data_IF_256999287270
#
_entry.id   IF_256999287270
#
_cell.length_a   1.000
_cell.length_b   1.000
_cell.length_c   1.000
_cell.angle_alpha   90.00
_cell.angle_beta   90.00
_cell.angle_gamma   90.00
#
_symmetry.space_group_name_H-M   'P 1'
#
loop_
_entity.id
_entity.type
_entity.pdbx_description
1 polymer ?
#
# COMPACT_ATOMS: atom_id res chain seq x y z
N UNK A 1 1.91 -9.64 -28.10
CA UNK A 1 1.79 -11.09 -27.07
C UNK A 1 1.55 -10.40 -25.52
N UNK A 2 0.29 -10.72 -25.50
CA UNK A 2 -0.02 -10.63 -24.24
C UNK A 2 1.11 -11.21 -22.99
N UNK A 3 1.14 -10.69 -22.15
CA UNK A 3 1.96 -11.01 -20.45
C UNK A 3 1.41 -12.32 -19.99
N UNK A 4 1.08 -13.58 -20.41
CA UNK A 4 0.21 -14.65 -20.52
C UNK A 4 0.31 -15.91 -21.09
N UNK A 5 1.14 -17.20 -20.64
CA UNK A 5 1.36 -18.27 -20.84
C UNK A 5 0.11 -18.89 -21.59
N UNK A 6 -0.21 -19.03 -22.97
CA UNK A 6 -0.93 -19.23 -23.56
C UNK A 6 -2.20 -18.41 -23.53
N UNK A 7 -2.28 -16.94 -22.79
CA UNK A 7 -3.10 -16.52 -22.51
C UNK A 7 -3.81 -16.39 -21.40
N UNK A 8 -3.72 -17.53 -20.97
CA UNK A 8 -4.10 -17.41 -19.29
C UNK A 8 -3.60 -17.13 -18.46
N UNK A 9 -2.19 -18.04 -18.02
CA UNK A 9 -1.57 -17.77 -16.66
C UNK A 9 -0.65 -16.51 -16.83
N UNK A 10 -0.51 -15.94 -15.76
CA UNK A 10 0.53 -14.62 -15.70
C UNK A 10 1.84 -14.56 -14.86
N UNK A 11 2.22 -15.85 -14.59
CA UNK A 11 3.50 -16.16 -14.23
C UNK A 11 4.06 -17.56 -14.89
N UNK A 12 5.39 -17.40 -15.07
CA UNK A 12 6.04 -18.78 -15.52
C UNK A 12 6.82 -19.50 -14.57
N UNK A 13 6.54 -19.50 -13.13
CA UNK A 13 7.07 -20.10 -12.26
C UNK A 13 5.88 -20.41 -11.32
N UNK A 14 5.47 -21.60 -10.88
CA UNK A 14 4.87 -22.00 -9.75
C UNK A 14 4.89 -23.55 -8.77
N UNK A 15 4.10 -23.92 -8.20
CA UNK A 15 4.04 -24.71 -7.15
C UNK A 15 2.59 -25.25 -7.75
N UNK A 16 1.91 -26.35 -7.94
CA UNK A 16 0.78 -26.60 -8.72
C UNK A 16 0.73 -26.66 -10.26
N UNK A 17 -0.65 -26.07 -10.92
CA UNK A 17 -0.72 -25.60 -11.95
C UNK A 17 -0.39 -27.18 -13.39
N UNK A 18 -1.25 -28.39 -12.65
CA UNK A 18 -0.52 -29.66 -13.08
C UNK A 18 -0.72 -29.85 -15.15
N UNK A 19 -1.92 -28.81 -15.72
CA UNK A 19 -2.36 -28.55 -16.71
C UNK A 19 -1.29 -28.43 -17.77
N UNK A 20 -0.14 -27.20 -17.08
CA UNK A 20 1.14 -26.77 -17.62
C UNK A 20 2.17 -27.47 -17.63
N UNK A 21 2.26 -28.87 -17.04
CA UNK A 21 2.94 -29.29 -16.39
C UNK A 21 3.11 -30.98 -17.19
N UNK A 22 2.61 -31.35 -17.81
CA UNK A 22 2.29 -32.48 -19.07
C UNK A 22 2.87 -32.47 -20.30
N UNK A 23 3.80 -31.71 -20.52
CA UNK A 23 4.18 -32.11 -21.81
C UNK A 23 5.52 -32.93 -22.35
N UNK A 24 5.12 -33.73 -23.18
CA UNK A 24 5.55 -35.21 -23.18
C UNK A 24 6.94 -34.63 -23.64
N UNK A 25 8.14 -35.98 -23.15
CA UNK A 25 9.58 -35.89 -23.77
C UNK A 25 9.74 -34.94 -22.77
N UNK A 26 9.49 -33.63 -21.93
CA UNK A 26 10.06 -32.76 -21.26
C UNK A 26 10.16 -32.91 -19.87
N UNK A 27 11.37 -32.70 -18.93
CA UNK A 27 11.79 -32.85 -17.89
C UNK A 27 10.71 -31.91 -16.95
N UNK A 28 10.84 -31.55 -15.48
CA UNK A 28 10.27 -30.82 -14.46
C UNK A 28 10.29 -29.46 -14.61
N UNK A 29 11.43 -28.92 -14.59
CA UNK A 29 11.41 -27.53 -15.24
C UNK A 29 11.43 -27.35 -16.83
N UNK A 30 11.46 -27.72 -17.66
CA UNK A 30 11.35 -27.27 -18.95
C UNK A 30 10.04 -27.54 -19.38
N UNK A 31 8.88 -27.55 -18.52
CA UNK A 31 7.59 -27.56 -19.03
C UNK A 31 7.26 -26.11 -19.14
N UNK A 32 6.07 -25.89 -19.37
CA UNK A 32 5.37 -24.25 -19.50
C UNK A 32 5.09 -23.18 -18.51
N UNK A 33 5.09 -24.26 -16.95
CA UNK A 33 5.20 -23.30 -15.48
C UNK A 33 6.18 -24.15 -15.19
N UNK A 34 7.36 -24.03 -14.54
CA UNK A 34 8.59 -24.37 -14.19
C UNK A 34 8.33 -24.09 -12.65
N UNK A 35 8.26 -25.72 -11.82
CA UNK A 35 8.11 -25.56 -10.28
C UNK A 35 9.72 -24.87 -9.52
N UNK A 36 10.74 -24.78 -10.69
CA UNK A 36 12.32 -24.68 -9.81
C UNK A 36 12.27 -23.30 -9.51
N UNK A 37 12.87 -23.39 -7.88
CA UNK A 37 13.03 -21.77 -7.75
C UNK A 37 14.31 -21.20 -8.39
N UNK A 38 14.31 -19.88 -7.58
CA UNK A 38 15.72 -19.13 -7.97
C UNK A 38 16.18 -19.32 -6.84
N UNK A 39 17.64 -19.53 -6.70
CA UNK A 39 18.01 -18.99 -4.67
C UNK A 39 19.19 -18.21 -5.03
N UNK A 40 19.24 -17.01 -4.09
CA UNK A 40 20.41 -16.31 -3.98
C UNK A 40 20.83 -16.68 -2.34
N UNK A 41 22.20 -16.75 -2.40
CA UNK A 41 22.75 -16.77 -1.16
C UNK A 41 23.59 -15.43 -0.99
N UNK A 42 23.45 -14.88 -0.11
CA UNK A 42 23.95 -13.42 0.26
C UNK A 42 24.60 -13.69 1.96
N UNK A 43 26.15 -13.41 1.56
CA UNK A 43 26.75 -13.49 3.19
C UNK A 43 26.04 -11.94 3.74
N UNK A 44 25.26 -12.03 4.84
CA UNK A 44 25.23 -11.18 6.08
C UNK A 44 26.57 -10.03 6.31
N UNK A 45 25.47 -8.74 6.55
CA UNK A 45 26.46 -7.65 6.32
C UNK A 45 26.19 -7.47 7.62
N UNK A 46 26.47 -7.60 9.15
CA UNK A 46 25.40 -7.68 10.54
C UNK A 46 25.41 -5.93 10.79
N UNK A 47 26.33 -5.48 10.41
CA UNK A 47 26.47 -4.09 11.16
C UNK A 47 25.59 -3.29 9.68
N UNK A 48 24.79 -3.46 8.60
CA UNK A 48 24.61 -2.80 7.36
C UNK A 48 23.01 -3.31 7.10
N UNK A 49 22.55 -4.70 7.02
CA UNK A 49 21.52 -5.14 7.42
C UNK A 49 20.45 -4.82 8.40
N UNK A 50 19.40 -3.83 7.79
CA UNK A 50 18.48 -3.70 8.46
C UNK A 50 17.32 -4.19 8.66
N UNK A 51 16.46 -4.22 7.33
CA UNK A 51 15.21 -5.26 7.11
C UNK A 51 14.78 -6.21 6.22
N UNK A 52 14.60 -7.29 6.19
CA UNK A 52 13.63 -7.74 5.10
C UNK A 52 12.09 -7.54 4.45
N UNK A 53 11.86 -7.37 3.52
CA UNK A 53 10.31 -7.08 3.30
C UNK A 53 9.68 -8.35 1.90
N UNK A 54 8.98 -9.24 2.42
CA UNK A 54 8.30 -10.25 1.60
C UNK A 54 6.85 -9.64 1.26
N UNK A 55 6.32 -9.57 0.24
CA UNK A 55 4.85 -9.37 -0.42
C UNK A 55 4.69 -10.12 -1.73
N UNK A 56 3.59 -9.94 -1.97
CA UNK A 56 3.17 -10.52 -3.13
C UNK A 56 2.22 -8.96 -3.97
N UNK A 57 2.66 -9.34 -5.23
CA UNK A 57 2.58 -8.80 -6.67
C UNK A 57 0.96 -7.66 -5.85
N UNK A 58 0.31 -7.66 -5.46
CA UNK A 58 -0.61 -6.61 -4.60
C UNK A 58 -0.07 -5.41 -4.12
N UNK A 59 0.79 -5.75 -3.55
CA UNK A 59 1.72 -4.55 -2.74
C UNK A 59 2.75 -4.33 -4.11
N UNK A 60 3.64 -4.83 -4.85
CA UNK A 60 4.88 -4.46 -5.39
C UNK A 60 3.72 -4.09 -6.90
N UNK A 61 2.72 -4.30 -7.16
CA UNK A 61 1.84 -3.44 -8.56
C UNK A 61 1.92 -2.34 -8.59
N UNK A 62 1.94 -1.45 -7.14
CA UNK A 62 1.56 -0.15 -6.89
C UNK A 62 2.83 0.33 -6.17
N UNK A 63 3.69 -0.29 -6.18
CA UNK A 63 4.67 0.76 -4.88
C UNK A 63 5.77 -0.42 -6.25
N UNK A 64 7.30 0.46 -5.96
CA UNK A 64 8.21 0.13 -6.44
C UNK A 64 8.96 -0.38 -5.12
N UNK A 65 10.62 -0.96 -5.10
CA UNK A 65 11.19 -1.30 -4.42
C UNK A 65 11.45 -0.07 -3.34
N UNK A 66 12.17 0.99 -4.38
CA UNK A 66 13.02 2.16 -3.71
C UNK A 66 11.43 2.46 -2.45
N UNK A 67 10.42 3.08 -3.37
CA UNK A 67 9.33 3.62 -2.51
C UNK A 67 8.98 2.08 -1.60
N UNK A 68 8.38 1.28 -1.29
CA UNK A 68 8.40 0.58 -0.24
C UNK A 68 9.41 0.66 0.95
N UNK A 69 10.67 0.52 0.51
CA UNK A 69 11.83 0.45 1.27
C UNK A 69 12.42 1.86 2.08
N UNK A 70 11.97 3.28 1.09
CA UNK A 70 11.93 4.15 1.51
C UNK A 70 10.48 4.49 3.04
N UNK A 71 9.81 3.87 2.41
CA UNK A 71 8.21 4.15 2.89
C UNK A 71 8.67 2.98 5.00
N UNK A 72 8.58 1.99 4.15
CA UNK A 72 8.60 1.04 5.61
C UNK A 72 9.98 1.44 6.44
N UNK A 73 11.08 2.23 5.88
CA UNK A 73 12.13 2.91 6.73
C UNK A 73 11.22 4.17 7.30
N UNK A 74 10.80 5.36 6.86
CA UNK A 74 10.18 6.11 7.43
C UNK A 74 8.87 5.82 8.26
N UNK A 75 8.13 4.83 8.42
CA UNK A 75 7.51 4.44 9.49
C UNK A 75 8.00 3.60 10.69
N UNK A 76 9.36 3.00 10.70
CA UNK A 76 10.08 2.57 11.93
C UNK A 76 10.62 3.61 12.25
N UNK A 77 10.87 4.89 11.70
CA UNK A 77 11.22 6.07 12.64
C UNK A 77 10.34 6.82 13.36
N UNK A 78 8.83 6.41 13.13
CA UNK A 78 8.16 7.23 14.01
C UNK A 78 7.07 5.77 14.78
N UNK A 79 7.38 3.78 15.02
CA UNK A 79 6.78 3.33 15.82
C UNK A 79 7.78 2.08 15.71
N UNK A 80 8.03 1.47 16.75
CA UNK A 80 8.55 -0.48 16.68
C UNK A 80 7.60 -0.68 16.42
N UNK A 81 6.09 -0.68 16.32
CA UNK A 81 4.98 -1.98 16.06
C UNK A 81 4.99 -2.12 15.24
N UNK A 82 5.72 -3.54 14.51
CA UNK A 82 5.65 -4.01 13.18
C UNK A 82 4.61 -4.10 12.63
N UNK A 83 3.53 -5.14 13.23
CA UNK A 83 2.12 -5.27 12.61
C UNK A 83 1.56 -3.73 12.07
N UNK A 84 1.60 -2.94 12.91
CA UNK A 84 1.25 -1.60 12.17
C UNK A 84 2.02 -0.95 11.32
N UNK A 85 3.70 -1.17 11.39
CA UNK A 85 4.02 -0.75 9.95
C UNK A 85 3.32 -1.88 8.70
N UNK A 86 3.36 -2.34 9.35
CA UNK A 86 2.31 -3.72 8.08
C UNK A 86 1.48 -2.93 7.19
N UNK A 87 0.34 -3.10 8.42
CA UNK A 87 -0.92 -2.08 8.13
C UNK A 87 -0.71 -1.12 7.44
N UNK A 88 0.12 -0.49 7.89
CA UNK A 88 0.06 0.90 6.84
C UNK A 88 0.50 0.74 5.70
N UNK A 89 1.62 -0.25 5.56
CA UNK A 89 1.77 -0.37 4.14
C UNK A 89 0.53 -0.71 3.40
N UNK A 90 0.16 -1.86 3.70
CA UNK A 90 -1.22 -2.72 3.05
C UNK A 90 -2.59 -1.64 2.53
N UNK A 91 -2.76 -0.74 3.73
CA UNK A 91 -3.38 0.55 3.61
C UNK A 91 -3.12 1.39 2.72
N UNK A 92 -1.87 1.65 2.35
CA UNK A 92 -1.45 2.47 1.48
C UNK A 92 -1.48 2.03 0.01
N UNK A 93 -1.40 0.89 0.10
CA UNK A 93 -1.29 -0.19 -1.66
C UNK A 93 -2.85 0.06 -1.92
N UNK A 94 -3.46 -0.15 -1.10
CA UNK A 94 -4.87 -0.13 -1.39
C UNK A 94 -5.27 1.26 -1.94
N UNK A 95 -5.26 2.23 -1.11
CA UNK A 95 -5.49 3.55 -1.16
C UNK A 95 -4.50 4.00 -2.87
N UNK A 96 -3.59 3.85 -3.02
CA UNK A 96 -2.81 3.57 -4.00
C UNK A 96 -3.49 2.73 -5.41
N UNK A 97 -4.17 2.03 -5.25
CA UNK A 97 -5.61 1.74 -6.26
C UNK A 97 -5.21 -0.07 -5.97
N UNK A 98 -4.16 -0.33 -5.34
CA UNK A 98 -4.17 -1.98 -5.65
C UNK A 98 -5.57 -2.71 -5.08
N UNK A 99 -6.28 -3.60 -6.15
CA UNK A 99 -7.61 -4.30 -6.00
C UNK A 99 -7.54 -6.04 -5.63
N UNK A 100 -5.84 -6.31 -5.46
CA UNK A 100 -6.08 -7.73 -5.23
C UNK A 100 -5.60 -8.12 -4.04
N UNK A 101 -5.28 -9.30 -3.26
CA UNK A 101 -4.70 -9.75 -2.07
C UNK A 101 -3.50 -9.15 -1.65
N UNK A 102 -3.40 -8.96 -0.57
CA UNK A 102 -2.32 -8.37 -0.44
C UNK A 102 -1.32 -9.19 1.35
N UNK A 103 -0.68 -8.95 1.17
CA UNK A 103 0.35 -9.71 2.07
C UNK A 103 1.79 -9.33 2.06
N UNK A 104 2.00 -9.17 4.10
CA UNK A 104 3.24 -8.45 4.10
C UNK A 104 4.33 -9.18 5.03
N UNK A 105 5.40 -9.44 4.62
CA UNK A 105 6.24 -9.85 5.80
C UNK A 105 7.16 -8.85 6.38
N UNK A 106 7.49 -8.44 7.33
CA UNK A 106 8.72 -7.58 7.76
C UNK A 106 9.25 -8.07 8.61
N UNK A 107 10.48 -8.38 7.92
CA UNK A 107 12.14 -8.96 9.30
C UNK A 107 12.82 -7.97 10.04
N UNK A 108 12.65 -7.53 10.44
CA UNK A 108 13.73 -6.47 11.26
C UNK A 108 15.14 -6.87 12.13
N UNK A 109 16.51 -6.39 11.19
CA UNK A 109 17.33 -7.15 11.89
C UNK A 109 18.16 -6.48 12.74
N UNK A 110 18.94 -6.54 13.32
CA UNK A 110 19.56 -5.54 14.66
C UNK A 110 20.13 -4.05 14.47
N UNK A 111 20.40 -3.54 13.36
CA UNK A 111 20.56 -2.23 12.94
C UNK A 111 19.19 -1.87 11.98
N UNK A 112 18.18 -2.06 12.21
CA UNK A 112 16.91 -1.69 11.97
C UNK A 112 16.80 -0.09 12.00
N UNK A 113 16.13 0.72 11.49
CA UNK A 113 15.84 2.12 11.99
C UNK A 113 14.80 1.93 13.29
N UNK A 114 15.43 3.10 14.47
CA UNK A 114 14.93 3.19 15.53
C UNK A 114 14.01 4.64 15.64
N UNK A 115 12.86 4.42 16.64
CA UNK A 115 11.88 5.37 16.63
C UNK A 115 12.88 6.93 17.33
N UNK A 116 12.64 7.86 16.76
CA UNK A 116 13.18 9.31 16.51
C UNK A 116 12.06 10.21 16.93
N UNK A 117 12.44 11.16 18.27
CA UNK A 117 11.85 12.24 18.83
C UNK A 117 11.11 13.22 17.46
N UNK A 118 12.09 13.60 16.87
CA UNK A 118 11.77 14.23 15.04
C UNK A 118 10.96 13.60 14.60
N UNK A 119 10.87 12.44 13.84
CA UNK A 119 10.42 11.66 13.07
C UNK A 119 9.01 12.10 13.67
N UNK A 120 8.67 10.95 14.63
CA UNK A 120 7.33 11.21 15.47
C UNK A 120 6.82 12.92 15.88
N UNK A 121 7.91 13.97 15.80
CA UNK A 121 7.35 15.26 16.11
C UNK A 121 6.67 15.63 14.27
N UNK A 122 7.36 15.54 13.43
CA UNK A 122 6.91 15.71 12.24
C UNK A 122 5.69 15.00 11.72
N UNK A 123 5.49 13.73 12.44
CA UNK A 123 4.27 12.58 11.78
C UNK A 123 3.21 13.46 12.78
N UNK A 124 3.22 14.12 13.87
CA UNK A 124 2.81 14.76 14.34
C UNK A 124 1.63 15.75 14.02
N UNK A 125 3.18 16.80 13.34
CA UNK A 125 2.55 17.75 12.64
C UNK A 125 1.72 17.62 11.68
N UNK A 126 2.02 16.65 10.53
CA UNK A 126 1.78 16.60 9.39
C UNK A 126 0.06 16.03 9.57
N UNK A 127 0.18 15.20 10.98
CA UNK A 127 -1.42 14.58 10.76
C UNK A 127 -2.12 16.02 11.32
N UNK A 128 -1.90 17.03 12.18
CA UNK A 128 -2.57 18.32 12.58
C UNK A 128 -2.42 18.96 11.70
N UNK A 129 -1.92 19.07 10.68
CA UNK A 129 -1.83 19.86 9.36
C UNK A 129 -2.89 19.42 8.70
N UNK A 130 -3.30 18.16 8.14
CA UNK A 130 -4.11 17.56 7.55
C UNK A 130 -5.56 17.54 8.47
N UNK A 131 -5.91 17.35 9.88
CA UNK A 131 -6.74 17.41 9.91
C UNK A 131 -7.28 19.30 10.34
N UNK A 132 -6.57 19.95 10.59
CA UNK A 132 -6.78 21.07 10.27
C UNK A 132 -7.68 22.01 8.77
N UNK A 133 -6.70 21.38 7.42
CA UNK A 133 -7.19 21.16 6.44
C UNK A 133 -8.62 20.58 6.15
N UNK A 134 -9.16 19.54 6.58
CA UNK A 134 -10.54 18.64 6.45
C UNK A 134 -11.25 19.68 7.13
N UNK A 135 -11.30 20.05 8.25
CA UNK A 135 -11.91 20.62 9.32
C UNK A 135 -12.07 22.11 8.65
N UNK A 136 -11.36 22.76 7.84
CA UNK A 136 -11.59 23.80 6.94
C UNK A 136 -12.26 23.86 5.56
N UNK A 137 -11.86 22.55 4.76
CA UNK A 137 -13.34 22.03 3.61
C UNK A 137 -14.64 21.69 4.09
N UNK A 138 -14.63 21.17 5.42
CA UNK A 138 -15.99 20.77 5.69
C UNK A 138 -16.71 21.51 6.58
N UNK A 139 -15.83 22.79 7.15
CA UNK A 139 -16.74 23.85 7.90
C UNK A 139 -17.76 24.92 7.46
N UNK A 140 -17.86 24.57 5.69
CA UNK A 140 -18.51 25.59 5.24
C UNK A 140 -18.87 24.61 3.60
N UNK A 141 -20.10 24.57 3.34
CA UNK A 141 -20.34 24.14 1.92
C UNK A 141 -19.96 25.30 1.25
N UNK A 142 -19.91 24.31 0.13
CA UNK A 142 -19.37 24.98 -1.50
C UNK A 142 -20.72 25.55 -2.54
N UNK A 143 -20.25 26.44 -3.35
CA UNK A 143 -21.51 26.45 -4.35
C UNK A 143 -22.09 25.14 -4.74
N UNK A 144 -21.38 23.94 -4.34
CA UNK A 144 -22.44 22.49 -4.41
C UNK A 144 -22.29 21.47 -3.56
N UNK A 145 -22.31 22.26 -2.07
CA UNK A 145 -22.33 21.83 -1.07
C UNK A 145 -20.79 20.96 -0.86
N UNK A 146 -21.64 20.23 0.65
CA UNK A 146 -20.61 19.56 1.28
C UNK A 146 -19.39 18.93 0.24
N UNK A 147 -17.96 18.66 0.12
CA UNK A 147 -17.02 18.02 -0.59
C UNK A 147 -17.29 16.50 -0.44
N UNK A 148 -17.15 16.05 -1.22
CA UNK A 148 -17.02 14.50 -0.91
C UNK A 148 -15.39 13.72 -0.40
N UNK A 149 -15.18 12.83 0.22
CA UNK A 149 -14.16 12.43 0.42
C UNK A 149 -12.97 12.27 -0.82
N UNK A 150 -13.26 12.19 -1.96
CA UNK A 150 -12.36 11.87 -2.82
C UNK A 150 -12.00 13.85 -3.61
N UNK A 151 -13.31 14.73 -3.24
CA UNK A 151 -12.61 16.35 -3.59
C UNK A 151 -12.21 16.51 -2.23
N UNK A 152 -11.85 15.64 -1.23
CA UNK A 152 -11.00 16.58 -0.14
C UNK A 152 -9.66 16.44 -0.62
N UNK A 153 -9.61 14.78 -0.93
CA UNK A 153 -7.65 14.30 -1.67
C UNK A 153 -6.90 14.49 -2.17
N UNK A 154 -8.79 15.27 -3.46
CA UNK A 154 -8.03 15.72 -4.54
C UNK A 154 -7.38 17.54 -3.90
N UNK A 155 -8.25 18.00 -3.28
CA UNK A 155 -7.85 19.25 -2.63
C UNK A 155 -6.65 19.28 -1.96
N UNK A 156 -6.49 18.44 -1.05
CA UNK A 156 -5.46 18.14 -0.38
C UNK A 156 -3.79 18.11 -1.12
N UNK A 157 -4.09 16.93 -2.56
CA UNK A 157 -3.16 16.79 -2.89
C UNK A 157 -2.42 18.04 -4.05
N UNK A 158 -3.55 18.93 -4.19
CA UNK A 158 -3.17 20.45 -4.93
C UNK A 158 -2.68 21.69 -3.52
N UNK A 159 -2.51 21.60 -2.59
CA UNK A 159 -2.26 22.39 -1.51
C UNK A 159 -1.04 22.77 -1.33
N UNK A 160 -0.32 24.04 -2.00
CA UNK A 160 0.67 24.11 -2.30
C UNK A 160 1.57 24.54 -0.76
N UNK A 161 1.51 24.39 0.36
CA UNK A 161 1.62 24.55 1.70
C UNK A 161 1.87 23.31 2.04
N UNK A 162 1.41 22.11 1.42
CA UNK A 162 1.45 20.56 2.13
C UNK A 162 3.10 20.37 2.48
N UNK A 163 2.86 19.77 4.04
CA UNK A 163 4.37 19.59 4.64
C UNK A 163 4.61 18.03 3.97
N UNK A 164 6.29 18.14 4.08
CA UNK A 164 6.24 16.82 3.67
C UNK A 164 5.68 15.28 3.74
N UNK A 165 5.40 14.66 2.99
CA UNK A 165 4.37 13.61 3.34
C UNK A 165 5.53 11.98 3.00
N UNK A 166 4.98 11.19 3.87
CA UNK A 166 5.85 9.99 4.26
C UNK A 166 6.58 9.67 2.67
N UNK A 167 7.78 9.03 2.23
CA UNK A 167 8.11 9.20 0.94
C UNK A 167 7.72 7.18 0.56
N UNK A 168 7.72 7.43 -0.55
CA UNK A 168 6.99 6.46 -1.32
C UNK A 168 5.50 6.17 -1.02
N UNK A 169 5.44 6.42 -0.03
CA UNK A 169 3.62 6.33 0.39
C UNK A 169 3.03 7.58 0.06
N UNK A 170 3.65 8.52 -0.10
CA UNK A 170 2.62 10.25 -0.27
C UNK A 170 1.24 10.20 0.45
N UNK A 171 0.30 11.00 -0.04
CA UNK A 171 -0.73 11.04 0.26
C UNK A 171 -1.84 9.80 0.39
N UNK A 172 -1.69 9.22 -0.21
CA UNK A 172 -2.67 7.67 0.22
C UNK A 172 -1.72 6.83 1.80
N UNK A 173 -1.18 7.35 2.05
CA UNK A 173 -0.33 6.47 3.61
C UNK A 173 -0.99 7.48 3.97
N UNK A 174 -2.08 8.68 4.35
CA UNK A 174 -2.40 9.24 5.34
C UNK A 174 -4.03 9.36 4.99
N UNK A 175 -4.11 8.28 4.05
CA UNK A 175 -5.75 8.32 3.78
C UNK A 175 -7.05 8.08 5.20
N UNK A 176 -6.03 7.30 6.18
CA UNK A 176 -6.91 6.48 7.28
C UNK A 176 -6.79 7.91 8.31
N UNK A 177 -5.98 9.20 8.46
CA UNK A 177 -6.23 10.11 8.74
C UNK A 177 -7.16 10.87 8.58
N UNK A 178 -7.31 11.50 7.48
CA UNK A 178 -7.99 12.25 6.61
C UNK A 178 -9.76 11.97 6.47
N UNK A 179 -9.47 10.64 5.96
CA UNK A 179 -10.88 9.57 6.59
C UNK A 179 -11.63 9.59 8.00
N UNK A 180 -11.01 9.41 8.68
CA UNK A 180 -11.33 9.73 9.96
C UNK A 180 -11.80 10.88 10.52
N UNK A 181 -11.28 12.05 10.17
CA UNK A 181 -11.80 13.30 10.62
C UNK A 181 -12.82 13.89 9.39
N UNK A 182 -12.99 13.11 8.57
CA UNK A 182 -13.95 13.77 7.11
C UNK A 182 -15.58 12.73 7.73
N UNK A 183 -15.04 11.62 8.14
CA UNK A 183 -16.29 10.72 9.00
C UNK A 183 -16.66 11.54 10.35
N UNK A 184 -16.08 12.26 11.25
CA UNK A 184 -16.41 12.60 12.42
C UNK A 184 -17.15 13.73 12.38
N UNK A 185 -16.69 14.53 11.26
CA UNK A 185 -17.51 15.46 10.46
C UNK A 185 -19.01 15.52 9.51
N UNK A 186 -18.62 13.69 9.10
CA UNK A 186 -20.15 13.77 8.57
C UNK A 186 -20.55 12.55 8.51
N UNK A 187 -21.09 12.43 10.06
CA UNK A 187 -21.42 11.04 10.06
C UNK A 187 -22.93 10.25 9.15
N UNK A 188 -23.32 10.91 9.01
CA UNK A 188 -24.48 10.96 8.18
C UNK A 188 -24.80 10.07 6.85
N UNK A 189 -23.55 10.50 6.13
CA UNK A 189 -23.43 10.09 4.48
C UNK A 189 -23.39 8.70 4.46
N UNK A 190 -23.00 7.61 5.06
CA UNK A 190 -22.80 6.84 4.74
C UNK A 190 -24.16 5.86 4.82
N UNK A 191 -25.05 6.36 5.07
CA UNK A 191 -26.75 5.79 4.93
C UNK A 191 -27.21 5.85 3.75
N UNK A 192 -26.78 7.01 3.05
CA UNK A 192 -27.14 7.38 0.98
C UNK A 192 -26.86 6.24 0.04
N UNK A 193 -25.53 5.47 0.89
CA UNK A 193 -24.84 4.66 -0.69
C UNK A 193 -25.67 3.41 -0.31
N UNK A 194 -26.30 2.55 0.84
CA UNK A 194 -26.69 1.55 0.00
C UNK A 194 -28.38 1.73 -0.08
N UNK A 195 -28.48 2.20 -1.53
CA UNK A 195 -29.90 2.62 -1.87
C UNK A 195 -30.27 2.29 -3.48
N UNK A 196 -28.95 2.27 -4.45
CA UNK A 196 -29.39 2.08 -5.81
C UNK A 196 -28.74 0.38 -5.83
N UNK A 197 -30.00 -0.43 -5.95
CA UNK A 197 -30.16 -1.97 -6.68
C UNK A 197 -28.72 -2.17 -7.87
N UNK A 198 -28.07 -2.57 -7.17
CA UNK A 198 -27.01 -3.40 -8.43
C UNK A 198 -27.82 -4.52 -8.37
N UNK A 199 -28.24 -4.51 -10.09
CA UNK A 199 -28.87 -5.58 -10.68
C UNK A 199 -27.79 -6.15 -11.52
N UNK A 200 -27.10 -7.66 -10.32
CA UNK A 200 -26.29 -8.49 -11.02
C UNK A 200 -26.97 -9.42 -12.17
N UNK A 201 -26.75 -8.88 -13.41
CA UNK A 201 -26.68 -9.47 -14.80
C UNK A 201 -25.64 -10.13 -14.99
N UNK A 202 -25.65 -11.17 -14.61
CA UNK A 202 -24.62 -12.22 -15.06
C UNK A 202 -25.33 -13.58 -14.99
#
# INVERSE_FOLDING_TARGET
MIQRVNGSLAVSRALGDYDYKNVDGKGPTEQLVSPEPEVFEMVRASEQDQFVILACDGIWDVMSNEDLCAFVKSRLEVTNDLERVCNEVVDTCLHMGSRDNMSVVLVCLPNFPKVTEEAVRREAELNKYLESQVEEMMSQPGEDGYPDLATVMRNLSADPNMPPLPPGGGLASKHSVIEAVYNSMNPYREEDGMGADVDYQW
#
